data_IF_268476909629
#
_entry.id   IF_268476909629
#
_cell.length_a   1.000
_cell.length_b   1.000
_cell.length_c   1.000
_cell.angle_alpha   90.00
_cell.angle_beta   90.00
_cell.angle_gamma   90.00
#
_symmetry.space_group_name_H-M   'P 1'
#
loop_
_entity.id
_entity.type
_entity.pdbx_description
1 polymer ?
#
# COMPACT_ATOMS: atom_id res chain seq x y z
N UNK A 1 59.60 13.83 -26.70
CA UNK A 1 60.90 13.34 -25.62
C UNK A 1 60.03 13.15 -24.41
N UNK A 2 59.90 12.12 -23.84
CA UNK A 2 60.94 11.33 -23.02
C UNK A 2 60.84 12.03 -21.40
N UNK A 3 60.29 11.13 -20.34
CA UNK A 3 60.45 9.75 -19.84
C UNK A 3 59.99 9.83 -18.21
N UNK A 4 58.83 8.75 -18.41
CA UNK A 4 59.11 8.03 -17.26
C UNK A 4 59.79 8.46 -15.42
N UNK A 5 58.88 8.40 -14.43
CA UNK A 5 58.77 6.97 -13.30
C UNK A 5 60.17 7.88 -12.27
N UNK A 6 59.02 7.87 -10.69
CA UNK A 6 59.40 7.51 -9.82
C UNK A 6 58.77 7.41 -8.40
N UNK A 7 58.28 6.48 -7.94
CA UNK A 7 57.82 6.37 -6.36
C UNK A 7 59.16 5.93 -5.44
N UNK A 8 59.00 6.43 -3.96
CA UNK A 8 58.68 5.49 -3.24
C UNK A 8 57.47 6.18 -1.78
N UNK A 9 57.11 4.66 -1.38
CA UNK A 9 57.20 3.63 -0.32
C UNK A 9 57.40 3.98 0.49
N UNK A 10 56.84 4.17 1.84
CA UNK A 10 57.08 4.35 3.25
C UNK A 10 55.26 3.87 4.10
N UNK A 11 55.12 2.69 4.61
CA UNK A 11 55.51 1.46 5.86
C UNK A 11 53.84 1.71 6.44
N UNK A 12 53.69 0.46 6.97
CA UNK A 12 52.69 -0.02 7.76
C UNK A 12 52.91 0.23 9.06
N UNK A 13 52.16 0.24 10.38
CA UNK A 13 52.91 -1.16 11.51
C UNK A 13 51.47 -1.73 11.67
N UNK A 14 51.79 -3.04 11.52
CA UNK A 14 50.52 -3.92 12.42
C UNK A 14 51.09 -4.15 13.81
N UNK A 15 49.62 -3.64 14.21
CA UNK A 15 50.06 -4.60 16.01
C UNK A 15 48.57 -5.28 16.39
N UNK A 16 48.69 -6.44 16.20
CA UNK A 16 48.06 -7.61 17.16
C UNK A 16 47.88 -7.31 18.58
N UNK A 17 47.11 -7.57 19.08
CA UNK A 17 46.90 -7.94 20.50
C UNK A 17 45.84 -8.46 20.96
N UNK A 18 45.87 -10.34 21.30
CA UNK A 18 45.20 -10.94 21.71
C UNK A 18 44.77 -10.30 23.14
N UNK A 19 43.50 -10.57 23.71
CA UNK A 19 43.65 -11.14 25.13
C UNK A 19 42.02 -11.57 25.37
N UNK A 20 42.45 -12.67 26.26
CA UNK A 20 41.47 -13.74 26.70
C UNK A 20 41.24 -12.68 27.85
N UNK A 21 40.28 -12.96 28.71
CA UNK A 21 39.83 -14.01 29.58
C UNK A 21 38.40 -13.66 30.18
N UNK A 22 37.66 -14.94 30.89
CA UNK A 22 37.22 -15.24 31.66
C UNK A 22 35.50 -15.00 32.05
N UNK A 23 34.76 -15.91 31.83
CA UNK A 23 33.43 -16.30 31.81
C UNK A 23 33.37 -16.37 33.64
N UNK A 24 32.07 -16.30 34.29
CA UNK A 24 32.19 -16.55 35.78
C UNK A 24 30.85 -17.41 35.40
N UNK A 25 31.07 -18.36 36.13
CA UNK A 25 30.17 -20.04 36.17
C UNK A 25 29.57 -19.57 37.85
N UNK A 26 28.42 -19.54 37.75
CA UNK A 26 27.13 -19.91 38.74
C UNK A 26 26.68 -20.69 38.99
N UNK A 27 27.02 -22.32 39.10
CA UNK A 27 26.07 -23.69 39.80
C UNK A 27 25.42 -22.84 40.87
N UNK A 28 24.49 -23.49 40.99
CA UNK A 28 23.96 -23.54 42.37
C UNK A 28 22.97 -24.89 41.77
N UNK A 29 23.54 -25.84 43.02
CA UNK A 29 22.77 -26.87 42.67
C UNK A 29 21.35 -27.53 44.04
N UNK A 30 20.58 -27.90 43.85
CA UNK A 30 19.74 -28.67 44.57
C UNK A 30 18.67 -28.50 44.49
N UNK A 31 17.25 -29.70 44.50
CA UNK A 31 16.45 -29.53 45.07
C UNK A 31 16.00 -29.77 46.69
N UNK A 32 14.95 -29.57 47.10
CA UNK A 32 14.22 -30.72 47.80
C UNK A 32 12.66 -30.85 47.41
N UNK A 33 12.16 -32.08 47.00
CA UNK A 33 10.81 -32.56 46.94
C UNK A 33 10.20 -32.85 48.23
N UNK A 34 9.07 -32.50 48.02
CA UNK A 34 7.83 -33.15 49.00
C UNK A 34 6.68 -32.89 49.12
N UNK A 35 5.65 -33.86 48.23
CA UNK A 35 4.69 -34.55 48.83
C UNK A 35 3.78 -34.15 49.50
N UNK A 36 2.50 -35.34 49.14
CA UNK A 36 0.81 -35.33 49.05
C UNK A 36 -0.05 -34.67 48.51
N UNK A 37 -0.68 -34.91 47.33
CA UNK A 37 -1.72 -35.77 47.24
C UNK A 37 -3.19 -35.54 47.91
N UNK A 38 -4.07 -35.51 47.02
CA UNK A 38 -5.15 -35.80 46.83
C UNK A 38 -6.07 -35.60 45.87
N UNK A 39 -6.56 -36.76 45.09
CA UNK A 39 -8.04 -37.69 45.46
C UNK A 39 -9.39 -36.78 45.34
N UNK A 40 -9.95 -36.89 44.32
CA UNK A 40 -10.97 -37.54 44.10
C UNK A 40 -11.53 -37.94 42.83
N UNK A 41 -11.62 -39.22 42.72
CA UNK A 41 -12.64 -39.91 41.16
C UNK A 41 -13.91 -39.70 41.66
N UNK A 42 -15.14 -39.78 40.72
CA UNK A 42 -16.46 -40.61 40.87
C UNK A 42 -17.03 -40.28 39.33
N UNK A 43 -17.43 -41.81 38.86
CA UNK A 43 -17.90 -42.50 37.85
C UNK A 43 -19.82 -41.89 37.88
N UNK A 44 -20.65 -41.86 37.04
CA UNK A 44 -21.16 -43.18 36.04
C UNK A 44 -22.07 -42.69 34.95
N UNK A 45 -21.91 -42.63 33.67
CA UNK A 45 -22.72 -43.59 33.01
C UNK A 45 -24.51 -43.91 33.26
N UNK A 46 -25.41 -43.68 32.13
CA UNK A 46 -26.37 -44.41 31.41
C UNK A 46 -26.55 -43.93 29.91
N UNK A 47 -26.04 -44.48 28.77
CA UNK A 47 -26.99 -44.84 27.49
C UNK A 47 -28.67 -45.14 27.75
N UNK A 48 -29.35 -45.28 26.91
CA UNK A 48 -29.84 -45.81 25.87
C UNK A 48 -31.02 -45.13 24.72
N UNK A 49 -30.91 -46.00 23.31
CA UNK A 49 -31.52 -46.26 22.27
C UNK A 49 -32.43 -45.39 21.48
N UNK A 50 -32.33 -45.35 20.37
CA UNK A 50 -32.97 -45.04 18.65
C UNK A 50 -33.94 -45.62 18.52
N UNK A 51 -35.03 -45.84 17.30
CA UNK A 51 -34.78 -45.33 16.32
C UNK A 51 -36.29 -44.64 15.53
N UNK A 52 -36.37 -44.03 14.29
CA UNK A 52 -36.57 -44.61 13.34
C UNK A 52 -37.51 -43.50 12.27
N UNK A 53 -37.41 -43.41 11.09
CA UNK A 53 -38.01 -42.36 9.95
C UNK A 53 -39.24 -43.36 9.17
N UNK A 54 -40.07 -43.05 8.25
CA UNK A 54 -40.04 -41.65 7.25
C UNK A 54 -41.01 -41.30 6.75
N UNK A 55 -41.52 -40.65 5.77
CA UNK A 55 -42.51 -40.53 4.80
C UNK A 55 -43.34 -39.01 4.86
N UNK A 56 -43.34 -38.27 2.90
CA UNK A 56 -43.91 -37.27 2.41
C UNK A 56 -44.97 -37.75 1.82
N UNK A 57 -46.07 -37.52 1.05
CA UNK A 57 -46.29 -36.24 0.24
C UNK A 57 -47.47 -35.37 0.55
N UNK A 58 -46.97 -34.03 -0.22
CA UNK A 58 -48.13 -32.97 -1.27
C UNK A 58 -49.97 -33.58 -1.02
N UNK A 59 -50.27 -31.78 -1.53
CA UNK A 59 -51.57 -31.77 -2.06
C UNK A 59 -51.86 -29.94 -2.42
N UNK A 60 -51.86 -30.03 -3.64
CA UNK A 60 -51.93 -29.08 -4.57
C UNK A 60 -53.59 -28.15 -4.33
N UNK A 61 -53.99 -26.90 -5.24
CA UNK A 61 -54.75 -26.33 -5.53
C UNK A 61 -55.67 -25.01 -4.77
N UNK A 62 -55.58 -23.89 -5.28
CA UNK A 62 -56.61 -23.08 -5.07
C UNK A 62 -56.50 -21.46 -6.03
N UNK A 63 -56.77 -21.66 -7.40
CA UNK A 63 -57.40 -20.42 -7.75
C UNK A 63 -56.77 -19.33 -8.42
N UNK A 64 -57.64 -18.40 -9.72
CA UNK A 64 -56.93 -17.34 -10.04
C UNK A 64 -58.24 -15.84 -9.98
N UNK A 65 -57.44 -14.98 -9.23
CA UNK A 65 -58.35 -13.35 -9.18
C UNK A 65 -57.48 -12.47 -9.86
N UNK A 66 -57.84 -11.84 -10.49
CA UNK A 66 -57.42 -10.93 -11.40
C UNK A 66 -58.15 -9.52 -11.25
N UNK A 67 -56.91 -8.39 -10.78
CA UNK A 67 -57.08 -6.96 -11.18
C UNK A 67 -56.07 -5.65 -11.26
N UNK A 68 -56.02 -5.42 -11.99
CA UNK A 68 -54.90 -4.25 -12.29
C UNK A 68 -55.31 -2.55 -12.20
N UNK A 69 -54.81 -1.18 -11.94
CA UNK A 69 -53.68 -0.85 -12.31
C UNK A 69 -52.72 -0.06 -11.75
N UNK A 70 -51.71 -0.03 -11.96
CA UNK A 70 -50.27 1.62 -11.48
C UNK A 70 -50.25 2.04 -10.75
N UNK A 71 -49.08 2.00 -9.96
CA UNK A 71 -48.54 3.51 -9.84
C UNK A 71 -47.09 3.02 -8.78
N UNK A 72 -45.65 3.64 -9.11
CA UNK A 72 -44.81 4.27 -8.59
C UNK A 72 -43.66 3.48 -8.48
N UNK A 73 -42.37 3.74 -8.49
CA UNK A 73 -40.75 4.23 -8.20
C UNK A 73 -40.48 2.64 -8.79
N UNK A 74 -39.68 2.86 -9.73
CA UNK A 74 -37.89 2.36 -9.79
C UNK A 74 -37.22 2.57 -8.98
N UNK A 75 -36.92 1.72 -7.97
CA UNK A 75 -35.63 1.11 -7.69
C UNK A 75 -34.40 1.33 -8.35
N UNK A 76 -33.98 2.60 -8.07
CA UNK A 76 -32.73 2.88 -8.97
C UNK A 76 -32.03 1.83 -7.83
N UNK A 77 -31.64 0.92 -8.38
CA UNK A 77 -29.89 -0.04 -7.67
C UNK A 77 -28.66 0.91 -9.01
N UNK A 78 -27.75 1.34 -8.28
CA UNK A 78 -26.73 1.30 -8.85
C UNK A 78 -25.99 0.52 -9.01
N UNK A 79 -26.17 -0.61 -9.88
CA UNK A 79 -24.89 -1.92 -10.39
C UNK A 79 -24.79 -0.93 -11.14
N UNK A 80 -23.01 -0.37 -10.28
CA UNK A 80 -21.99 -0.01 -11.45
C UNK A 80 -21.33 -1.10 -11.87
N UNK A 81 -21.70 -1.84 -13.37
CA UNK A 81 -20.93 -2.14 -13.94
C UNK A 81 -19.81 -1.98 -14.74
N UNK A 82 -18.81 -1.81 -13.80
CA UNK A 82 -17.28 -1.37 -14.30
C UNK A 82 -17.08 -2.49 -15.47
N UNK A 83 -17.13 -2.26 -16.65
CA UNK A 83 -17.06 -2.99 -17.62
C UNK A 83 -15.19 -2.72 -17.12
N UNK A 84 -14.59 -3.22 -17.14
CA UNK A 84 -13.15 -3.29 -17.54
C UNK A 84 -12.93 -3.70 -18.42
N UNK A 85 -12.68 -3.53 -19.11
CA UNK A 85 -12.26 -3.53 -20.50
C UNK A 85 -10.50 -3.78 -20.20
N UNK A 86 -10.21 -4.89 -20.06
CA UNK A 86 -8.49 -5.47 -19.86
C UNK A 86 -7.80 -4.73 -20.94
N UNK A 87 -7.47 -3.62 -21.03
CA UNK A 87 -6.50 -2.99 -21.75
C UNK A 87 -5.06 -3.73 -21.11
N UNK A 88 -4.44 -4.75 -21.26
CA UNK A 88 -3.64 -5.08 -20.30
C UNK A 88 -2.35 -4.73 -20.97
N UNK A 89 -1.98 -3.20 -20.21
CA UNK A 89 -0.76 -2.03 -19.69
C UNK A 89 -0.99 -1.83 -18.20
N UNK A 90 0.31 -2.70 -17.18
CA UNK A 90 0.37 -2.37 -15.85
C UNK A 90 -0.40 -1.06 -16.10
N UNK A 91 -1.09 -0.72 -14.84
CA UNK A 91 -1.46 0.68 -14.19
C UNK A 91 -0.81 1.47 -13.50
N UNK A 92 -0.11 2.58 -14.16
CA UNK A 92 0.56 2.97 -14.06
C UNK A 92 0.11 4.43 -13.61
N UNK A 93 1.01 4.90 -12.31
CA UNK A 93 1.06 6.17 -11.60
C UNK A 93 2.00 6.92 -12.07
N UNK A 94 1.47 8.37 -11.86
CA UNK A 94 2.47 9.52 -12.47
C UNK A 94 2.22 10.54 -11.55
N UNK A 95 3.29 11.03 -11.29
CA UNK A 95 3.36 12.11 -10.11
C UNK A 95 3.64 13.53 -10.81
N UNK A 96 2.07 14.59 -10.80
CA UNK A 96 2.68 15.46 -11.87
C UNK A 96 1.90 16.38 -10.98
N UNK A 97 2.65 17.74 -11.78
CA UNK A 97 2.58 19.22 -11.11
C UNK A 97 2.00 20.11 -12.42
N UNK A 98 1.24 20.97 -12.31
CA UNK A 98 0.51 21.75 -13.50
C UNK A 98 0.14 23.12 -13.03
N UNK A 99 0.09 24.03 -13.96
CA UNK A 99 -0.02 25.28 -13.54
C UNK A 99 -1.13 25.31 -14.80
N UNK A 100 -2.31 26.45 -14.19
CA UNK A 100 -3.64 26.12 -15.53
C UNK A 100 -3.64 28.05 -15.79
N UNK A 101 -3.35 28.22 -16.98
CA UNK A 101 -4.26 29.69 -17.27
C UNK A 101 -5.60 29.81 -18.22
N UNK A 102 -6.27 30.53 -18.36
CA UNK A 102 -6.87 31.08 -19.11
C UNK A 102 -6.50 30.79 -20.18
N UNK A 103 -7.98 30.60 -21.59
CA UNK A 103 -7.49 30.43 -22.80
C UNK A 103 -7.42 31.80 -23.35
N UNK A 104 -7.96 32.60 -23.09
CA UNK A 104 -7.59 33.87 -23.49
C UNK A 104 -6.13 34.33 -23.29
N UNK A 105 -5.67 33.82 -22.38
CA UNK A 105 -4.18 34.50 -21.79
C UNK A 105 -2.60 34.06 -22.26
N UNK A 106 -2.59 33.57 -23.74
CA UNK A 106 -1.88 32.83 -24.94
C UNK A 106 -0.46 33.81 -24.76
N UNK A 107 -0.28 34.88 -24.80
CA UNK A 107 0.62 35.58 -24.27
C UNK A 107 1.73 35.56 -23.02
N UNK A 108 0.64 35.12 -21.57
CA UNK A 108 1.39 34.97 -20.45
C UNK A 108 1.86 33.51 -20.83
N UNK A 109 1.04 32.47 -21.11
CA UNK A 109 1.64 31.15 -21.58
C UNK A 109 3.20 31.17 -22.59
N UNK A 110 2.84 32.07 -23.50
CA UNK A 110 4.79 31.90 -24.19
C UNK A 110 5.40 32.26 -23.17
N UNK A 111 5.00 33.65 -22.47
CA UNK A 111 6.45 34.54 -21.60
C UNK A 111 6.89 33.05 -20.29
N UNK A 112 5.26 32.33 -20.10
CA UNK A 112 5.94 31.29 -18.90
C UNK A 112 6.79 29.82 -19.18
N UNK A 113 6.63 29.87 -20.88
CA UNK A 113 7.05 28.87 -21.48
C UNK A 113 8.68 28.84 -21.51
N UNK A 114 9.19 31.21 -21.72
CA UNK A 114 9.85 30.82 -21.60
C UNK A 114 11.43 30.97 -20.61
N UNK A 115 10.47 31.52 -19.48
CA UNK A 115 11.10 31.60 -17.80
C UNK A 115 11.29 30.06 -17.49
N UNK A 116 10.44 29.07 -17.94
CA UNK A 116 10.77 27.74 -17.65
C UNK A 116 11.68 27.12 -18.26
N UNK A 117 11.65 27.35 -19.58
CA UNK A 117 13.35 27.49 -20.63
C UNK A 117 14.03 27.84 -19.96
N UNK A 118 14.58 29.14 -19.04
CA UNK A 118 15.43 29.75 -18.32
C UNK A 118 15.84 29.53 -17.22
N UNK A 119 15.04 28.29 -16.44
CA UNK A 119 15.55 27.91 -15.18
C UNK A 119 14.74 27.94 -14.12
N UNK A 120 13.47 28.43 -14.37
CA UNK A 120 12.67 28.61 -13.14
C UNK A 120 11.50 27.29 -13.27
N UNK A 121 11.09 27.16 -12.12
CA UNK A 121 10.54 26.31 -11.24
C UNK A 121 9.37 26.42 -11.34
N UNK A 122 8.43 25.49 -12.48
CA UNK A 122 7.21 25.74 -12.57
C UNK A 122 6.71 25.54 -11.33
N UNK A 123 7.02 25.10 -9.78
CA UNK A 123 6.12 25.62 -8.95
C UNK A 123 5.98 26.73 -7.95
N UNK A 124 6.61 27.49 -8.20
CA UNK A 124 6.84 28.95 -8.05
C UNK A 124 5.86 29.64 -9.01
N UNK A 125 6.00 29.38 -10.16
CA UNK A 125 5.46 30.46 -11.18
C UNK A 125 3.56 29.81 -10.89
N UNK A 126 3.61 28.42 -10.38
CA UNK A 126 2.03 27.30 -10.27
C UNK A 126 1.34 28.69 -8.66
N UNK A 127 2.33 28.96 -7.99
CA UNK A 127 1.88 29.88 -7.19
C UNK A 127 1.03 30.95 -7.53
N UNK A 128 2.07 31.53 -8.31
CA UNK A 128 2.06 33.19 -8.74
C UNK A 128 0.38 33.05 -10.03
N UNK A 129 0.59 32.39 -11.18
CA UNK A 129 -0.48 32.94 -12.12
C UNK A 129 -1.05 31.61 -11.86
N UNK A 130 -1.08 30.29 -11.36
CA UNK A 130 -2.28 29.37 -11.41
C UNK A 130 -3.26 29.68 -11.34
N UNK A 131 -4.69 29.41 -11.45
CA UNK A 131 -6.24 29.64 -11.78
C UNK A 131 -6.52 28.54 -10.91
N UNK A 132 -6.21 27.02 -10.95
CA UNK A 132 -6.34 25.69 -10.37
C UNK A 132 -6.14 25.91 -8.74
N UNK A 133 -6.98 26.08 -7.69
CA UNK A 133 -6.91 25.64 -6.41
C UNK A 133 -5.15 24.84 -6.00
N UNK A 134 -4.85 23.50 -6.74
CA UNK A 134 -3.50 23.24 -6.56
C UNK A 134 -2.06 24.04 -6.63
N UNK A 135 -2.35 25.59 -7.10
CA UNK A 135 -1.84 26.50 -6.29
C UNK A 135 -1.04 26.85 -5.33
N UNK A 136 -1.81 26.28 -4.22
CA UNK A 136 -1.72 26.66 -2.96
C UNK A 136 -0.28 25.53 -2.55
N UNK A 137 -0.38 24.13 -3.15
CA UNK A 137 0.38 23.62 -3.44
C UNK A 137 1.44 23.49 -4.16
N UNK A 138 1.72 24.64 -4.71
CA UNK A 138 2.93 25.06 -5.87
C UNK A 138 2.13 24.67 -7.33
N UNK A 139 1.04 23.92 -7.07
CA UNK A 139 0.17 23.29 -8.62
C UNK A 139 0.49 21.72 -8.77
N UNK A 140 0.83 21.15 -7.07
CA UNK A 140 1.31 19.58 -7.32
C UNK A 140 -0.11 19.00 -7.62
N UNK A 141 -0.42 17.72 -8.45
CA UNK A 141 -1.66 16.97 -8.44
C UNK A 141 -1.84 15.71 -7.36
N UNK A 142 -0.38 15.59 -6.99
CA UNK A 142 0.26 13.85 -6.70
C UNK A 142 -0.22 13.00 -7.55
N UNK A 143 -0.10 11.48 -6.63
CA UNK A 143 0.08 10.72 -7.80
C UNK A 143 -1.49 10.80 -8.75
N UNK A 144 -1.51 10.49 -10.00
CA UNK A 144 -2.30 10.77 -10.67
C UNK A 144 -2.56 8.97 -11.58
N UNK A 145 -3.41 8.54 -11.64
CA UNK A 145 -4.04 7.68 -12.81
C UNK A 145 -5.05 7.80 -13.90
N UNK A 146 -4.46 6.54 -14.85
CA UNK A 146 -5.33 6.86 -15.39
C UNK A 146 -7.18 6.59 -15.45
N UNK A 147 -7.60 7.09 -15.75
CA UNK A 147 -9.45 7.97 -15.66
C UNK A 147 -9.31 8.92 -14.23
N UNK A 148 -8.78 8.99 -13.80
CA UNK A 148 -8.84 10.46 -13.32
C UNK A 148 -8.84 11.69 -13.45
N UNK A 149 -8.51 11.99 -14.12
CA UNK A 149 -8.07 13.53 -14.96
C UNK A 149 -8.74 13.45 -16.14
N UNK A 150 -9.20 14.63 -17.23
CA UNK A 150 -9.72 14.98 -18.57
C UNK A 150 -9.32 14.47 -19.27
N UNK A 151 -9.68 13.85 -20.42
CA UNK A 151 -8.70 12.99 -21.38
C UNK A 151 -7.26 13.47 -22.34
N UNK A 152 -7.71 14.88 -22.51
CA UNK A 152 -6.96 15.91 -23.45
C UNK A 152 -5.41 15.70 -22.18
N UNK A 153 -5.72 16.21 -20.75
CA UNK A 153 -4.66 15.83 -19.65
C UNK A 153 -4.36 14.60 -19.86
N UNK A 154 -4.98 13.86 -19.15
CA UNK A 154 -4.19 12.12 -19.55
C UNK A 154 -3.34 12.10 -20.72
N UNK A 155 -4.21 12.28 -21.89
CA UNK A 155 -2.88 12.25 -22.93
C UNK A 155 -1.72 12.72 -22.97
N UNK A 156 -1.78 13.81 -22.70
CA UNK A 156 -0.60 15.04 -22.26
C UNK A 156 0.27 14.46 -21.15
N UNK A 157 -0.07 14.23 -20.38
CA UNK A 157 0.66 13.90 -18.95
C UNK A 157 0.90 12.46 -19.18
N UNK A 158 0.87 11.48 -19.66
CA UNK A 158 0.95 10.59 -20.06
C UNK A 158 1.95 10.23 -20.87
N UNK A 159 1.93 10.69 -22.11
CA UNK A 159 3.52 10.95 -23.08
C UNK A 159 4.16 11.60 -22.69
N UNK A 160 4.34 12.80 -22.05
CA UNK A 160 5.46 13.66 -21.72
C UNK A 160 6.59 12.72 -21.12
N UNK A 161 7.79 13.30 -21.36
CA UNK A 161 8.79 12.52 -21.26
C UNK A 161 8.98 13.57 -19.50
N UNK A 162 9.81 12.49 -18.19
CA UNK A 162 10.07 12.59 -17.36
C UNK A 162 10.72 14.24 -17.45
N UNK A 163 9.93 14.99 -16.21
CA UNK A 163 11.31 16.10 -15.95
C UNK A 163 10.67 17.14 -16.88
N UNK A 164 9.63 16.95 -18.34
CA UNK A 164 9.76 18.32 -19.13
C UNK A 164 8.67 18.30 -19.17
N UNK A 165 8.35 19.70 -19.35
CA UNK A 165 6.89 20.72 -19.17
C UNK A 165 6.30 20.69 -20.90
N UNK A 166 5.23 20.04 -20.63
CA UNK A 166 4.39 20.23 -21.61
C UNK A 166 2.96 20.81 -21.62
N UNK A 167 2.34 21.15 -22.65
CA UNK A 167 1.36 22.24 -22.70
C UNK A 167 0.19 21.38 -23.78
N UNK A 168 -0.85 21.48 -22.84
CA UNK A 168 -2.18 21.07 -23.21
C UNK A 168 -3.17 21.85 -23.05
N UNK A 169 -4.49 21.54 -24.07
CA UNK A 169 -5.93 22.12 -23.99
C UNK A 169 -6.29 21.82 -22.89
N UNK A 170 -7.34 22.30 -22.47
CA UNK A 170 -8.85 21.22 -22.00
C UNK A 170 -9.85 22.31 -22.23
N UNK A 171 -11.17 22.34 -22.14
CA UNK A 171 -12.12 23.02 -21.32
C UNK A 171 -11.84 24.01 -20.38
N UNK A 172 -10.80 24.12 -19.46
CA UNK A 172 -10.98 24.90 -18.21
C UNK A 172 -10.07 26.15 -18.93
N UNK A 173 -9.20 25.60 -20.00
CA UNK A 173 -8.23 26.55 -20.54
C UNK A 173 -6.79 25.65 -20.82
N UNK A 174 -5.80 26.79 -20.50
CA UNK A 174 -4.30 25.93 -21.16
C UNK A 174 -3.39 25.46 -19.70
N UNK A 175 -3.19 24.14 -19.98
CA UNK A 175 -2.11 23.79 -19.09
C UNK A 175 -0.87 23.64 -19.43
N UNK A 176 0.19 24.06 -18.28
CA UNK A 176 1.57 23.66 -18.63
C UNK A 176 1.55 22.73 -17.61
N UNK A 177 1.86 20.83 -17.43
CA UNK A 177 2.37 20.37 -16.59
C UNK A 177 3.85 19.85 -16.81
N UNK A 178 4.19 18.71 -15.74
CA UNK A 178 5.63 18.58 -15.53
C UNK A 178 5.38 17.14 -14.70
N UNK A 179 5.92 15.87 -15.27
CA UNK A 179 5.05 14.63 -14.63
C UNK A 179 7.34 14.31 -13.85
N UNK A 180 6.98 14.46 -12.49
CA UNK A 180 8.12 14.72 -11.87
C UNK A 180 8.51 13.01 -11.62
N UNK A 181 7.77 12.15 -11.56
CA UNK A 181 7.81 10.92 -11.46
C UNK A 181 6.48 9.64 -12.09
N UNK A 182 7.23 8.63 -12.24
CA UNK A 182 6.54 7.57 -12.95
C UNK A 182 6.78 6.20 -12.07
N UNK A 183 5.61 5.49 -12.02
CA UNK A 183 5.55 4.34 -10.65
C UNK A 183 4.84 3.26 -11.38
N UNK A 184 4.85 2.00 -11.04
CA UNK A 184 3.79 0.76 -11.23
C UNK A 184 2.78 1.14 -10.29
N UNK A 185 1.17 0.86 -10.26
CA UNK A 185 0.73 0.76 -9.34
C UNK A 185 0.67 -0.32 -8.29
N UNK A 186 0.76 0.25 -7.00
CA UNK A 186 0.85 -0.69 -5.74
C UNK A 186 -0.38 -1.08 -5.36
N UNK A 187 -1.03 -2.17 -6.15
CA UNK A 187 -2.48 -2.64 -6.22
C UNK A 187 -2.84 -3.15 -4.60
N UNK A 188 -2.89 -2.89 -3.50
CA UNK A 188 -3.22 -3.75 -2.47
C UNK A 188 -4.57 -4.60 -2.85
N UNK A 189 -3.92 -6.06 -3.21
CA UNK A 189 -5.19 -6.64 -2.75
C UNK A 189 -5.22 -7.94 -1.58
N UNK A 190 -6.75 -7.86 -1.69
CA UNK A 190 -7.12 -9.07 -0.47
C UNK A 190 -6.92 -10.46 -1.44
N UNK A 191 -6.02 -11.12 -1.18
CA UNK A 191 -6.00 -12.42 -1.31
C UNK A 191 -6.86 -13.63 -0.23
N UNK A 192 -7.66 -14.44 -1.19
CA UNK A 192 -8.60 -15.45 0.11
C UNK A 192 -7.50 -16.33 0.25
N UNK A 193 -8.20 -16.97 1.65
CA UNK A 193 -7.29 -18.11 2.77
C UNK A 193 -6.94 -19.21 1.58
N UNK A 194 -8.02 -19.37 1.57
CA UNK A 194 -7.54 -21.11 0.17
C UNK A 194 -6.75 -21.19 -0.73
N UNK A 195 -6.66 -19.49 -1.61
CA UNK A 195 -5.83 -19.27 -2.40
C UNK A 195 -4.44 -19.33 -2.56
N UNK A 196 -4.37 -18.68 -1.11
CA UNK A 196 -3.09 -18.22 -0.30
C UNK A 196 -2.44 -20.05 0.01
N UNK A 197 -3.38 -20.88 0.24
CA UNK A 197 -2.82 -22.12 0.59
C UNK A 197 -2.46 -22.82 -0.44
N UNK A 198 -2.94 -22.66 -0.93
CA UNK A 198 -2.65 -23.19 -2.97
C UNK A 198 -1.38 -22.76 -3.37
N UNK A 199 -0.78 -21.65 -3.20
CA UNK A 199 0.09 -20.76 -3.43
C UNK A 199 1.48 -21.39 -2.64
N UNK A 200 1.33 -21.59 -1.21
CA UNK A 200 2.01 -22.17 -0.32
C UNK A 200 2.52 -23.21 -0.66
N UNK A 201 1.69 -24.45 -1.15
CA UNK A 201 2.18 -25.84 -1.85
C UNK A 201 3.39 -25.56 -2.64
N UNK A 202 3.53 -24.51 -3.34
CA UNK A 202 4.59 -24.55 -4.44
C UNK A 202 5.52 -24.06 -4.22
N UNK A 203 7.03 -24.89 -4.36
CA UNK A 203 8.02 -24.31 -3.44
C UNK A 203 8.37 -22.98 -4.62
N UNK A 204 8.32 -22.87 -5.82
CA UNK A 204 8.83 -22.21 -6.51
C UNK A 204 7.97 -20.71 -5.88
N UNK A 205 6.64 -20.16 -5.61
CA UNK A 205 6.16 -19.45 -4.93
C UNK A 205 6.74 -19.01 -3.86
N UNK A 206 7.55 -19.85 -2.55
CA UNK A 206 8.10 -20.03 -1.61
C UNK A 206 9.36 -18.91 -1.65
N UNK A 207 10.14 -19.64 -2.90
CA UNK A 207 11.32 -18.75 -3.15
C UNK A 207 11.17 -17.32 -3.66
N UNK A 208 9.77 -16.72 -4.51
CA UNK A 208 9.84 -15.74 -5.48
C UNK A 208 9.11 -14.94 -4.72
N UNK A 209 8.78 -15.18 -3.34
CA UNK A 209 7.39 -14.24 -2.68
C UNK A 209 7.90 -13.58 -1.33
N UNK A 210 7.78 -12.55 -0.87
CA UNK A 210 7.85 -11.90 0.38
C UNK A 210 7.31 -12.58 1.38
N UNK A 211 7.14 -12.94 2.75
CA UNK A 211 5.69 -12.99 3.45
C UNK A 211 6.67 -12.80 4.48
N UNK A 212 5.54 -11.34 5.18
CA UNK A 212 5.82 -10.87 6.09
C UNK A 212 4.57 -10.80 6.92
N UNK A 213 4.44 -10.87 8.42
CA UNK A 213 3.70 -11.15 9.81
C UNK A 213 3.85 -9.92 10.15
N UNK A 214 2.74 -8.59 10.54
CA UNK A 214 3.27 -7.44 11.17
C UNK A 214 2.48 -7.12 12.21
N UNK A 215 1.54 -8.64 12.76
CA UNK A 215 1.10 -8.95 13.75
C UNK A 215 2.66 -8.88 15.07
N UNK A 216 2.02 -8.86 16.37
CA UNK A 216 2.94 -8.48 17.57
C UNK A 216 3.32 -10.01 18.29
N UNK A 217 4.79 -10.02 18.65
CA UNK A 217 5.34 -11.63 18.95
C UNK A 217 4.12 -12.66 19.69
N UNK A 218 3.75 -11.83 20.99
CA UNK A 218 2.56 -12.37 21.68
C UNK A 218 1.38 -12.92 21.11
N UNK A 219 0.96 -12.37 19.98
CA UNK A 219 0.20 -13.14 18.60
C UNK A 219 0.16 -14.33 18.04
N UNK A 220 1.50 -14.30 17.10
CA UNK A 220 2.25 -14.87 16.87
C UNK A 220 2.84 -16.38 17.44
N UNK A 221 3.14 -15.92 18.61
CA UNK A 221 3.55 -17.44 19.52
C UNK A 221 2.57 -18.15 19.70
N UNK A 222 0.91 -17.39 19.56
CA UNK A 222 -0.09 -18.84 19.49
C UNK A 222 -0.26 -19.17 18.05
N UNK A 223 0.18 -18.81 16.89
CA UNK A 223 -0.51 -19.23 15.81
C UNK A 223 0.21 -18.51 14.96
N UNK A 224 1.07 -19.37 13.74
CA UNK A 224 2.00 -19.06 13.41
C UNK A 224 2.15 -19.75 11.79
N UNK A 225 2.04 -19.26 10.60
CA UNK A 225 2.95 -20.13 9.56
C UNK A 225 4.48 -19.82 9.05
N UNK A 226 4.76 -21.20 8.82
CA UNK A 226 6.28 -21.09 8.38
C UNK A 226 7.01 -19.88 6.86
N UNK A 227 7.83 -19.87 7.36
CA UNK A 227 8.25 -18.89 5.87
C UNK A 227 8.22 -17.57 6.06
N UNK A 228 7.36 -16.68 7.36
CA UNK A 228 6.87 -15.23 7.29
C UNK A 228 8.16 -14.60 8.54
N UNK A 229 8.35 -14.04 7.94
CA UNK A 229 9.17 -12.72 8.46
C UNK A 229 8.69 -12.09 9.29
N UNK A 230 8.51 -12.20 10.58
CA UNK A 230 8.06 -11.13 11.56
C UNK A 230 8.73 -9.78 11.89
N UNK A 231 7.68 -8.78 11.76
CA UNK A 231 7.69 -7.34 11.82
C UNK A 231 6.75 -6.80 12.73
N UNK A 232 6.83 -6.47 13.84
CA UNK A 232 5.85 -5.98 14.61
C UNK A 232 5.91 -4.27 14.57
N UNK A 233 4.23 -4.29 14.25
CA UNK A 233 4.18 -2.78 14.16
C UNK A 233 4.68 -2.00 15.33
N UNK A 234 4.40 -2.60 16.36
CA UNK A 234 5.27 -1.13 17.69
C UNK A 234 6.45 -1.47 17.27
N UNK A 235 7.13 -1.88 16.38
CA UNK A 235 8.46 -1.68 16.26
C UNK A 235 8.82 -1.08 14.63
N UNK A 236 7.80 -0.67 14.37
CA UNK A 236 7.69 0.06 13.00
C UNK A 236 9.28 1.32 12.87
N UNK A 237 8.96 2.00 13.90
CA UNK A 237 10.69 2.82 13.78
C UNK A 237 11.62 2.61 13.78
N UNK A 238 11.86 1.74 14.21
CA UNK A 238 13.04 0.56 14.24
C UNK A 238 13.32 0.16 12.86
N UNK A 239 12.14 -0.51 12.18
CA UNK A 239 12.56 -1.80 10.57
C UNK A 239 12.14 -0.53 9.97
N UNK A 240 11.44 0.22 9.80
CA UNK A 240 10.73 0.64 8.74
C UNK A 240 11.67 1.84 7.99
N UNK A 241 12.79 2.30 8.29
CA UNK A 241 13.77 2.97 7.74
C UNK A 241 14.58 1.75 6.97
N UNK A 242 14.32 0.60 7.15
CA UNK A 242 15.27 -0.55 6.89
C UNK A 242 14.56 -1.14 5.46
N UNK A 243 13.28 -0.70 5.38
CA UNK A 243 12.30 -1.73 4.71
C UNK A 243 12.52 -1.64 2.90
N UNK A 244 13.44 -0.67 2.82
CA UNK A 244 13.87 -0.33 1.14
C UNK A 244 15.14 -1.24 0.88
N UNK A 245 15.82 -1.40 1.99
CA UNK A 245 16.97 -2.11 2.14
C UNK A 245 16.94 -3.64 2.11
N UNK A 246 15.72 -4.01 3.04
CA UNK A 246 15.40 -5.49 3.44
C UNK A 246 14.86 -6.17 1.83
N UNK A 247 14.07 -5.38 1.65
CA UNK A 247 12.90 -6.02 0.76
C UNK A 247 13.24 -5.73 -0.77
N UNK A 248 12.89 -6.85 -1.62
CA UNK A 248 12.87 -6.45 -2.76
C UNK A 248 11.87 -6.00 -3.53
N UNK A 249 11.72 -4.21 -4.15
CA UNK A 249 10.64 -3.92 -4.28
C UNK A 249 10.09 -4.67 -5.92
N UNK A 250 10.51 -5.48 -6.23
CA UNK A 250 10.10 -6.63 -7.67
C UNK A 250 9.82 -7.81 -7.42
N UNK A 251 9.67 -8.30 -5.94
CA UNK A 251 9.01 -9.36 -5.52
C UNK A 251 7.67 -8.88 -4.94
N UNK A 252 6.73 -10.07 -4.88
CA UNK A 252 5.30 -9.93 -4.46
C UNK A 252 5.75 -10.46 -2.79
N UNK A 253 4.90 -9.24 -2.25
CA UNK A 253 4.84 -8.96 -0.85
C UNK A 253 3.59 -9.29 -0.44
N UNK A 254 3.45 -10.84 0.56
CA UNK A 254 2.35 -10.79 0.81
C UNK A 254 2.68 -10.70 2.71
N UNK A 255 1.43 -9.87 2.89
CA UNK A 255 1.42 -9.72 4.22
C UNK A 255 0.33 -10.10 5.46
N UNK A 256 0.75 -11.07 6.22
CA UNK A 256 -0.04 -11.58 7.06
C UNK A 256 -0.74 -10.39 7.79
N UNK A 257 -1.79 -9.66 8.31
CA UNK A 257 -2.31 -8.71 9.40
C UNK A 257 -3.52 -8.28 9.46
N UNK A 258 -3.76 -6.99 9.45
CA UNK A 258 -4.99 -6.08 9.74
C UNK A 258 -6.12 -6.84 8.47
N UNK A 259 -7.40 -7.01 8.67
CA UNK A 259 -8.30 -7.18 8.13
C UNK A 259 -8.92 -5.95 6.71
N UNK A 260 -9.06 -4.92 7.56
CA UNK A 260 -9.30 -3.76 7.16
C UNK A 260 -8.47 -2.60 7.25
N UNK A 261 -7.86 -1.93 6.05
CA UNK A 261 -7.04 -0.69 6.55
C UNK A 261 -7.55 0.45 5.57
N UNK A 262 -7.62 1.31 6.65
CA UNK A 262 -8.68 2.76 5.54
C UNK A 262 -7.54 3.63 5.78
N UNK A 263 -7.58 4.14 4.76
CA UNK A 263 -6.37 5.41 4.23
C UNK A 263 -7.20 6.56 4.84
N UNK A 264 -5.96 7.23 5.77
CA UNK A 264 -6.82 9.18 6.19
C UNK A 264 -6.58 10.28 5.21
N UNK A 265 -7.61 10.27 4.36
CA UNK A 265 -7.43 11.18 2.72
C UNK A 265 -6.89 12.81 3.09
N UNK A 266 -5.55 12.98 2.70
CA UNK A 266 -4.83 13.89 3.21
C UNK A 266 -3.71 14.00 4.66
N UNK A 267 -3.92 12.58 5.59
CA UNK A 267 -3.25 12.82 6.61
C UNK A 267 -3.52 13.10 7.44
N UNK A 268 -2.79 13.57 8.61
CA UNK A 268 -2.86 14.11 10.00
C UNK A 268 -2.93 15.56 10.16
N UNK A 269 -1.98 16.16 8.95
CA UNK A 269 -2.81 17.34 8.44
C UNK A 269 -4.10 18.06 7.89
N UNK A 270 -4.68 16.97 7.72
CA UNK A 270 -6.16 17.24 6.56
C UNK A 270 -6.80 17.11 8.03
N UNK A 271 -6.71 16.13 8.46
CA UNK A 271 -7.48 16.14 9.64
C UNK A 271 -7.50 17.17 10.92
N UNK A 272 -6.25 17.47 11.38
CA UNK A 272 -5.89 18.77 12.07
C UNK A 272 -6.70 19.77 11.67
N UNK A 273 -6.43 20.09 10.35
CA UNK A 273 -7.10 21.27 9.74
C UNK A 273 -8.64 21.29 9.09
N UNK A 274 -9.23 20.59 8.91
CA UNK A 274 -10.50 20.50 8.60
C UNK A 274 -11.69 19.71 9.82
N UNK A 275 -10.98 19.03 10.68
CA UNK A 275 -11.68 18.18 11.91
C UNK A 275 -11.46 18.43 13.58
N UNK A 276 -9.86 18.66 13.78
CA UNK A 276 -9.29 19.15 14.97
C UNK A 276 -8.02 20.04 14.84
N UNK A 277 -8.44 21.34 14.96
CA UNK A 277 -7.30 22.22 15.06
C UNK A 277 -6.54 22.23 16.00
N UNK A 278 -6.57 21.38 17.07
CA UNK A 278 -5.88 21.14 18.66
C UNK A 278 -4.80 20.64 18.24
N UNK A 279 -4.83 19.46 17.18
CA UNK A 279 -3.76 18.59 17.05
C UNK A 279 -2.81 19.21 16.37
N UNK A 280 -1.21 19.36 16.42
CA UNK A 280 -0.22 19.25 15.95
C UNK A 280 -0.12 19.28 14.48
N UNK A 281 0.01 19.72 13.30
CA UNK A 281 0.52 19.83 12.19
C UNK A 281 1.86 19.89 12.20
N UNK A 282 2.62 18.93 11.17
CA UNK A 282 3.81 18.98 10.96
C UNK A 282 4.08 20.53 10.06
#
# INVERSE_FOLDING_TARGET
MLRATHFPLTRYPTVFALRQSLVPILSISSFPSSFLQKLSTFSAFHSFSNPLSPTRPSLVALTPRQLSPMVGHPQLRPSASFNSESSSGGSREILVQHLLLKEDDQKLLLELQQRIAEGEDLSDLAVEYSICPSKEEGGMLGWVRKGQMVPEFEEAAFSAPLNKVVKCKTNFGWHLLQVLSEREESLLKDIQPEEFHAKMQDPSFIEEAQLIDVREPEEVSQASLPGFQVLPLRQFGIWGPEITSKFDPMKDTYVMGFRKVFNLYGGIHAYATKVDPSVPTY
#
